data_IF_676458053288
#
_entry.id   IF_676458053288
#
_cell.length_a   1.000
_cell.length_b   1.000
_cell.length_c   1.000
_cell.angle_alpha   90.00
_cell.angle_beta   90.00
_cell.angle_gamma   90.00
#
_symmetry.space_group_name_H-M   'P 1'
#
loop_
_entity.id
_entity.type
_entity.pdbx_description
1 polymer ?
#
# COMPACT_ATOMS: atom_id res chain seq x y z
N UNK A 1 -29.18 14.02 -22.79
CA UNK A 1 -28.23 13.60 -21.79
C UNK A 1 -28.41 12.74 -20.65
N UNK A 2 -28.27 11.19 -21.08
CA UNK A 2 -28.93 10.52 -19.79
C UNK A 2 -28.51 10.29 -18.71
N UNK A 3 -29.32 10.51 -17.13
CA UNK A 3 -28.65 10.43 -15.88
C UNK A 3 -27.41 9.59 -16.06
N UNK A 4 -27.51 8.39 -16.15
CA UNK A 4 -26.21 7.59 -15.86
C UNK A 4 -24.82 8.16 -16.76
N UNK A 5 -25.12 9.25 -17.83
CA UNK A 5 -23.84 9.99 -18.61
C UNK A 5 -23.49 11.63 -17.49
N UNK A 6 -24.66 11.60 -16.53
CA UNK A 6 -24.30 12.73 -15.55
C UNK A 6 -23.78 12.06 -14.35
N UNK A 7 -24.06 11.06 -13.82
CA UNK A 7 -22.96 10.39 -12.84
C UNK A 7 -21.89 9.67 -12.80
N UNK A 8 -21.31 9.73 -14.25
CA UNK A 8 -20.11 8.73 -14.79
C UNK A 8 -19.05 10.23 -14.42
N UNK A 9 -19.47 10.88 -15.02
CA UNK A 9 -18.57 12.76 -15.28
C UNK A 9 -18.82 13.13 -13.84
N UNK A 10 -19.53 13.13 -13.23
CA UNK A 10 -18.93 13.58 -11.46
C UNK A 10 -17.80 12.28 -11.31
N UNK A 11 -18.16 11.58 -11.00
CA UNK A 11 -17.01 10.61 -10.81
C UNK A 11 -15.37 10.27 -11.05
N UNK A 12 -15.99 11.04 -12.79
CA UNK A 12 -14.14 11.12 -13.55
C UNK A 12 -14.04 12.09 -12.70
N UNK A 13 -14.59 13.50 -12.74
CA UNK A 13 -13.89 14.99 -12.34
C UNK A 13 -13.61 14.56 -11.04
N UNK A 14 -14.14 13.32 -9.95
CA UNK A 14 -13.89 13.31 -8.66
C UNK A 14 -12.26 12.52 -8.65
N UNK A 15 -12.20 11.77 -9.27
CA UNK A 15 -11.19 10.97 -9.62
C UNK A 15 -10.30 11.70 -9.95
N UNK A 16 -10.58 12.69 -11.12
CA UNK A 16 -9.51 14.15 -11.12
C UNK A 16 -8.99 14.64 -10.47
N UNK A 17 -10.08 15.32 -9.58
CA UNK A 17 -9.89 15.66 -8.24
C UNK A 17 -8.56 15.44 -7.63
N UNK A 18 -9.21 14.69 -6.82
CA UNK A 18 -8.01 13.89 -5.84
C UNK A 18 -6.73 13.56 -6.19
N UNK A 19 -6.69 12.67 -8.02
CA UNK A 19 -5.34 12.74 -8.39
C UNK A 19 -4.15 13.85 -8.54
N UNK A 20 -4.95 15.10 -8.75
CA UNK A 20 -4.94 16.65 -8.74
C UNK A 20 -3.99 16.78 -7.59
N UNK A 21 -4.92 16.95 -6.58
CA UNK A 21 -5.20 17.37 -5.09
C UNK A 21 -4.09 16.43 -4.13
N UNK A 22 -4.24 15.65 -4.78
CA UNK A 22 -3.29 14.45 -3.51
C UNK A 22 -2.55 13.51 -4.98
N UNK A 23 -1.32 13.69 -4.97
CA UNK A 23 -0.66 13.26 -6.29
C UNK A 23 -0.30 11.74 -6.11
N UNK A 24 -1.15 11.14 -5.22
CA UNK A 24 -0.46 9.51 -4.79
C UNK A 24 -2.05 8.81 -3.76
N UNK A 25 -3.05 9.30 -3.99
CA UNK A 25 -4.40 8.40 -3.79
C UNK A 25 -4.45 7.00 -4.14
N UNK A 26 -4.37 6.08 -3.26
CA UNK A 26 -4.19 4.65 -2.71
C UNK A 26 -5.65 4.45 -3.75
N UNK A 27 -5.47 2.91 -4.55
CA UNK A 27 -6.61 2.18 -5.33
C UNK A 27 -7.94 2.35 -4.40
N UNK A 28 -7.70 1.74 -3.00
CA UNK A 28 -9.13 1.14 -2.09
C UNK A 28 -9.57 2.80 -1.72
N UNK A 29 -9.69 3.99 -1.99
CA UNK A 29 -9.58 4.56 -1.08
C UNK A 29 -10.47 5.97 -2.95
N UNK A 30 -10.02 5.69 -3.64
CA UNK A 30 -10.87 6.51 -4.87
C UNK A 30 -11.79 5.01 -4.98
N UNK A 31 -11.95 3.69 -4.88
CA UNK A 31 -12.80 2.74 -4.76
C UNK A 31 -14.03 3.25 -3.72
N UNK A 32 -13.64 3.29 -2.41
CA UNK A 32 -14.63 4.29 -1.52
C UNK A 32 -15.36 5.55 -1.24
N UNK A 33 -14.25 6.46 -1.52
CA UNK A 33 -14.75 7.98 -2.03
C UNK A 33 -16.09 8.11 -3.32
N UNK A 34 -15.41 7.36 -4.26
CA UNK A 34 -16.68 6.98 -5.66
C UNK A 34 -17.47 6.01 -5.41
N UNK A 35 -17.59 5.76 -4.26
CA UNK A 35 -18.91 4.18 -4.31
C UNK A 35 -18.04 3.24 -5.59
N UNK A 36 -16.95 3.14 -6.39
CA UNK A 36 -17.41 2.75 -7.21
C UNK A 36 -16.03 1.36 -7.17
N UNK A 37 -16.20 0.07 -8.17
CA UNK A 37 -15.64 -0.85 -8.10
C UNK A 37 -14.33 -0.82 -8.65
N UNK A 38 -13.31 -1.61 -8.19
CA UNK A 38 -11.77 -1.33 -8.92
C UNK A 38 -11.97 -1.36 -10.37
N UNK A 39 -13.10 -1.85 -11.34
CA UNK A 39 -13.01 -1.88 -12.49
C UNK A 39 -13.37 -0.44 -13.16
N UNK A 40 -14.11 -0.31 -12.26
CA UNK A 40 -14.90 1.13 -12.98
C UNK A 40 -13.80 2.20 -12.61
N UNK A 41 -12.81 2.07 -11.75
CA UNK A 41 -12.21 2.78 -11.36
C UNK A 41 -11.18 3.11 -12.42
N UNK A 42 -10.30 1.67 -12.86
CA UNK A 42 -9.38 1.80 -13.69
C UNK A 42 -10.23 2.15 -15.12
N UNK A 43 -10.70 2.21 -15.40
CA UNK A 43 -11.24 2.66 -16.88
C UNK A 43 -11.84 4.48 -16.80
N UNK A 44 -11.87 4.83 -15.78
CA UNK A 44 -12.21 6.09 -15.75
C UNK A 44 -11.16 6.87 -15.58
N UNK A 45 -9.87 6.11 -14.71
CA UNK A 45 -8.47 7.12 -15.27
C UNK A 45 -7.54 6.76 -16.67
N UNK A 46 -8.15 5.37 -17.48
CA UNK A 46 -7.28 5.22 -18.36
C UNK A 46 -8.66 6.17 -19.55
N UNK A 47 -9.68 6.62 -19.23
CA UNK A 47 -10.23 7.83 -19.93
C UNK A 47 -9.82 9.03 -20.00
N UNK A 48 -9.17 9.35 -18.16
CA UNK A 48 -8.70 10.64 -17.62
C UNK A 48 -7.63 10.79 -18.98
N UNK A 49 -6.46 9.90 -18.98
CA UNK A 49 -4.97 9.54 -19.31
C UNK A 49 -5.17 9.98 -20.98
N UNK A 50 -6.66 9.21 -21.40
CA UNK A 50 -6.62 9.87 -23.03
C UNK A 50 -7.16 11.25 -23.20
N UNK A 51 -7.65 12.02 -21.86
CA UNK A 51 -8.06 13.10 -21.95
C UNK A 51 -6.73 14.14 -21.80
N UNK A 52 -5.96 13.98 -21.15
CA UNK A 52 -4.72 14.25 -21.11
C UNK A 52 -4.29 14.75 -19.68
N UNK A 53 -4.95 14.02 -18.92
CA UNK A 53 -5.06 14.46 -17.47
C UNK A 53 -4.76 12.73 -16.42
N UNK A 54 -4.02 13.01 -15.34
CA UNK A 54 -3.19 13.22 -15.45
C UNK A 54 -1.86 12.27 -15.45
N UNK A 55 -0.94 12.90 -16.62
CA UNK A 55 -0.02 12.33 -16.66
C UNK A 55 1.32 11.23 -15.41
N UNK A 56 1.07 11.52 -14.69
CA UNK A 56 2.30 11.03 -13.92
C UNK A 56 1.47 9.61 -13.01
N UNK A 57 0.17 9.03 -13.46
CA UNK A 57 0.10 7.69 -13.10
C UNK A 57 0.02 6.12 -13.84
N UNK A 58 1.22 5.76 -13.34
CA UNK A 58 2.05 4.84 -13.18
C UNK A 58 0.88 3.67 -13.13
N UNK A 59 0.47 2.89 -13.66
CA UNK A 59 -0.44 1.98 -13.78
C UNK A 59 0.65 0.66 -13.02
N UNK A 60 1.44 0.69 -13.48
CA UNK A 60 2.61 -0.96 -12.70
C UNK A 60 3.12 -0.34 -10.89
N UNK A 61 3.41 0.87 -10.89
CA UNK A 61 3.39 1.11 -9.40
C UNK A 61 1.99 1.00 -8.46
N UNK A 62 0.84 0.98 -9.60
CA UNK A 62 -0.32 0.66 -8.71
C UNK A 62 -0.53 -0.53 -8.51
N UNK A 63 -0.11 -1.20 -9.65
CA UNK A 63 -0.60 -2.61 -9.91
C UNK A 63 0.36 -4.34 -9.07
N UNK A 64 1.34 -3.22 -9.48
CA UNK A 64 2.71 -4.22 -9.17
C UNK A 64 3.85 -3.95 -8.11
N UNK A 65 3.53 -2.67 -7.30
CA UNK A 65 4.51 -2.76 -6.17
C UNK A 65 4.07 -2.20 -5.10
N UNK A 66 3.76 -3.07 -3.71
CA UNK A 66 2.98 -2.60 -2.41
C UNK A 66 2.85 -1.18 -1.73
N UNK A 67 5.09 -1.19 -2.48
CA UNK A 67 5.92 -0.17 -1.56
C UNK A 67 6.71 0.51 -2.71
N UNK A 68 6.99 1.75 -2.17
CA UNK A 68 7.92 2.82 -2.89
C UNK A 68 6.97 4.21 -3.76
N UNK A 69 5.61 4.13 -3.18
CA UNK A 69 4.46 5.14 -3.78
C UNK A 69 4.62 6.40 -2.79
N UNK A 70 4.68 6.87 -1.62
CA UNK A 70 5.18 7.38 -0.26
C UNK A 70 7.04 7.85 -0.66
N UNK A 71 7.09 9.09 -1.44
CA UNK A 71 8.33 9.49 -1.00
C UNK A 71 8.97 9.78 0.19
N UNK A 72 9.86 8.99 1.08
CA UNK A 72 10.36 9.31 2.21
C UNK A 72 11.87 9.04 2.00
N UNK A 73 12.45 9.22 3.68
CA UNK A 73 13.81 8.59 3.76
C UNK A 73 14.07 7.13 3.46
N UNK A 74 14.90 7.07 2.40
CA UNK A 74 15.40 5.71 2.55
C UNK A 74 15.97 4.86 3.44
N UNK A 75 15.35 3.92 4.12
CA UNK A 75 15.08 2.95 5.12
C UNK A 75 15.21 1.99 5.20
N UNK A 76 16.20 0.94 5.43
CA UNK A 76 16.59 -0.29 5.58
C UNK A 76 15.70 -1.09 6.89
N UNK A 77 14.59 -1.79 6.03
CA UNK A 77 14.03 -2.63 7.46
C UNK A 77 13.73 -4.14 7.57
N UNK A 78 14.41 -4.67 8.33
CA UNK A 78 14.44 -5.95 8.90
C UNK A 78 13.60 -6.38 9.69
N UNK A 79 12.73 -7.66 9.29
CA UNK A 79 11.11 -7.95 9.65
C UNK A 79 11.50 -9.66 10.43
N UNK A 80 11.48 -10.16 11.11
CA UNK A 80 11.14 -11.24 11.12
C UNK A 80 9.56 -12.13 11.08
N UNK A 81 9.92 -13.03 10.40
CA UNK A 81 8.14 -13.74 10.51
C UNK A 81 8.25 -14.76 11.03
N UNK A 82 7.34 -15.35 11.37
CA UNK A 82 6.65 -17.02 11.56
C UNK A 82 6.94 -18.07 10.81
N UNK A 83 7.39 -18.92 10.53
CA UNK A 83 7.68 -19.99 9.45
C UNK A 83 6.15 -20.18 8.65
N UNK A 84 5.58 -20.19 9.46
CA UNK A 84 3.89 -20.54 8.73
C UNK A 84 3.95 -19.14 7.74
N UNK A 85 4.51 -17.72 7.86
CA UNK A 85 4.67 -17.16 6.72
C UNK A 85 5.41 -17.48 5.26
N UNK A 86 6.06 -18.33 5.26
CA UNK A 86 7.71 -18.39 4.67
C UNK A 86 7.07 -18.96 3.02
N UNK A 87 5.87 -19.58 2.66
CA UNK A 87 5.15 -19.76 1.52
C UNK A 87 4.50 -18.48 0.85
N UNK A 88 3.75 -17.82 1.43
CA UNK A 88 3.33 -16.43 1.07
C UNK A 88 4.46 -15.52 1.04
N UNK A 89 5.59 -15.52 1.68
CA UNK A 89 6.52 -14.37 1.22
C UNK A 89 7.12 -15.21 0.11
N UNK A 90 7.14 -16.39 -0.01
CA UNK A 90 8.28 -16.61 -1.55
C UNK A 90 7.56 -16.27 -2.87
N UNK A 91 6.09 -16.83 -2.56
CA UNK A 91 5.05 -16.18 -3.77
C UNK A 91 4.91 -15.13 -4.57
N UNK A 92 4.98 -14.12 -3.29
CA UNK A 92 4.53 -12.54 -3.67
C UNK A 92 6.16 -11.98 -3.41
N UNK A 93 6.61 -10.98 -4.50
CA UNK A 93 7.75 -9.79 -4.49
C UNK A 93 6.98 -8.25 -3.94
N UNK A 94 7.33 -7.68 -2.72
CA UNK A 94 6.39 -6.86 -2.23
C UNK A 94 7.32 -5.46 -2.64
N UNK A 95 8.59 -5.52 -2.53
CA UNK A 95 9.59 -4.48 -3.41
C UNK A 95 10.87 -5.25 -3.98
N UNK A 96 11.13 -4.16 -5.15
CA UNK A 96 11.93 -5.09 -5.85
C UNK A 96 13.69 -5.24 -5.13
N UNK A 97 13.78 -4.75 -4.00
CA UNK A 97 14.90 -4.54 -3.54
C UNK A 97 14.51 -6.08 -1.90
N UNK A 98 13.24 -6.57 -1.78
CA UNK A 98 13.58 -7.75 -1.06
C UNK A 98 14.37 -8.55 -1.27
N UNK A 99 14.61 -9.32 0.01
CA UNK A 99 15.41 -10.34 -0.25
C UNK A 99 14.89 -11.07 1.25
N UNK A 100 14.70 -12.56 0.80
CA UNK A 100 14.23 -13.30 1.95
C UNK A 100 15.61 -14.25 2.39
N UNK A 101 15.80 -14.80 3.86
CA UNK A 101 16.43 -15.53 4.33
C UNK A 101 16.45 -16.67 4.01
N UNK A 102 16.89 -17.94 4.49
CA UNK A 102 16.66 -19.40 4.58
C UNK A 102 15.67 -19.34 5.71
N UNK A 103 14.76 -20.10 5.86
CA UNK A 103 14.17 -19.79 7.17
C UNK A 103 15.19 -21.03 8.23
N UNK A 104 15.11 -20.23 9.26
CA UNK A 104 16.04 -20.99 10.82
C UNK A 104 15.05 -20.58 11.73
N UNK A 105 15.31 -21.64 12.92
CA UNK A 105 14.85 -21.40 13.95
C UNK A 105 13.55 -20.96 13.97
N UNK A 106 12.44 -21.81 13.17
CA UNK A 106 11.34 -21.40 13.08
C UNK A 106 10.86 -19.86 12.99
N UNK A 107 11.79 -19.14 11.89
CA UNK A 107 11.21 -17.81 11.66
C UNK A 107 11.99 -17.43 10.15
N UNK A 108 11.74 -16.97 8.93
CA UNK A 108 12.12 -16.68 8.29
C UNK A 108 12.18 -14.73 8.08
N UNK A 109 13.93 -14.26 8.26
CA UNK A 109 14.15 -13.14 7.99
C UNK A 109 13.74 -12.55 6.49
N UNK A 110 12.71 -11.27 6.65
CA UNK A 110 12.74 -10.86 4.95
C UNK A 110 13.51 -9.28 5.36
N UNK A 111 14.88 -9.03 4.31
CA UNK A 111 15.08 -7.53 4.59
C UNK A 111 14.77 -6.75 3.25
N UNK A 112 14.71 -5.47 3.43
CA UNK A 112 14.39 -4.65 2.28
C UNK A 112 14.83 -3.03 2.57
N UNK A 113 15.01 -2.30 1.36
CA UNK A 113 14.90 -0.67 1.88
C UNK A 113 13.67 0.03 1.26
N UNK A 114 13.10 0.49 1.51
CA UNK A 114 11.42 1.38 1.59
C UNK A 114 11.80 2.68 1.65
N UNK A 115 11.02 3.69 1.11
CA UNK A 115 10.96 5.01 0.83
C UNK A 115 9.76 5.38 1.50
N UNK A 116 10.24 5.96 2.83
CA UNK A 116 9.62 6.00 3.75
C UNK A 116 9.19 4.75 4.50
N UNK A 117 8.29 5.38 5.60
CA UNK A 117 7.98 4.03 6.81
C UNK A 117 6.18 3.30 6.70
N UNK A 118 5.71 4.79 6.71
CA UNK A 118 3.90 4.51 7.12
C UNK A 118 3.57 3.86 6.15
N UNK A 119 3.89 2.75 4.86
CA UNK A 119 3.03 1.52 4.00
C UNK A 119 4.01 0.79 4.84
N UNK A 120 4.75 0.51 4.77
CA UNK A 120 5.03 -0.55 5.30
C UNK A 120 4.74 -0.61 7.18
N UNK A 121 4.60 0.39 7.79
CA UNK A 121 3.91 0.08 8.79
C UNK A 121 2.64 -0.57 8.76
N UNK A 122 1.80 -0.36 8.02
CA UNK A 122 0.32 -0.56 7.92
C UNK A 122 0.68 -2.17 7.31
N UNK A 123 0.93 -2.33 6.71
CA UNK A 123 1.35 -3.49 6.06
C UNK A 123 2.15 -4.66 7.00
N UNK A 124 3.27 -3.77 7.88
CA UNK A 124 3.20 -4.73 8.91
C UNK A 124 2.02 -4.91 9.56
N UNK A 125 1.51 -4.27 10.33
CA UNK A 125 0.16 -4.19 11.34
C UNK A 125 -0.73 -5.22 10.68
N UNK A 126 -1.05 -5.69 9.18
CA UNK A 126 -1.88 -6.60 8.44
C UNK A 126 -1.93 -8.19 9.37
N UNK A 127 -0.19 -8.42 9.35
CA UNK A 127 -0.02 -9.63 10.15
C UNK A 127 0.01 -10.00 11.44
N UNK A 128 -0.20 -8.93 12.70
CA UNK A 128 -0.35 -9.01 13.78
C UNK A 128 0.71 -9.47 14.47
N UNK A 129 0.62 -10.25 15.34
CA UNK A 129 1.96 -11.22 16.12
C UNK A 129 2.59 -12.04 14.98
N UNK A 130 2.33 -12.23 14.03
CA UNK A 130 2.94 -13.17 12.99
C UNK A 130 4.58 -12.42 12.55
N UNK A 131 4.78 -11.46 12.78
CA UNK A 131 5.95 -10.43 12.30
C UNK A 131 6.44 -9.47 13.81
N UNK A 132 7.65 -9.59 13.48
CA UNK A 132 8.46 -8.49 14.27
C UNK A 132 9.49 -7.53 13.43
N UNK A 133 9.02 -6.65 13.87
CA UNK A 133 10.37 -5.50 13.51
C UNK A 133 11.10 -5.44 14.22
N UNK A 134 12.88 -5.59 13.21
CA UNK A 134 13.98 -6.04 13.87
C UNK A 134 14.71 -4.97 13.99
N UNK A 135 14.76 -4.28 12.91
CA UNK A 135 15.31 -2.69 12.46
C UNK A 135 14.40 -1.70 11.26
N UNK A 136 14.11 -0.55 11.38
CA UNK A 136 15.17 0.12 12.75
C UNK A 136 14.26 -0.01 13.57
N UNK A 137 14.79 0.89 14.76
CA UNK A 137 14.01 0.92 15.84
C UNK A 137 12.42 1.66 16.00
N UNK A 138 13.04 3.17 15.60
CA UNK A 138 11.83 4.09 14.96
C UNK A 138 10.49 3.73 14.50
N UNK A 139 10.54 2.24 13.90
CA UNK A 139 9.71 1.61 12.85
C UNK A 139 9.37 0.49 14.11
N UNK A 140 9.28 -0.17 15.21
CA UNK A 140 9.30 -1.18 15.93
C UNK A 140 8.58 -0.57 16.81
N UNK A 141 9.13 0.89 17.24
CA UNK A 141 8.51 1.90 18.52
C UNK A 141 7.08 2.22 17.54
N UNK A 142 7.19 3.07 16.27
CA UNK A 142 5.54 3.30 15.41
C UNK A 142 4.48 1.95 15.85
N UNK A 143 5.08 0.47 15.19
CA UNK A 143 3.98 -0.51 15.06
C UNK A 143 3.72 -0.78 16.96
N UNK A 144 4.43 -0.84 17.56
CA UNK A 144 4.31 -1.26 19.08
C UNK A 144 2.84 0.17 19.14
N UNK A 145 3.20 1.76 19.01
CA UNK A 145 2.32 2.30 19.77
C UNK A 145 0.93 1.91 18.92
N UNK A 146 0.73 1.90 17.90
CA UNK A 146 -0.41 1.58 17.12
C UNK A 146 -1.32 -0.03 17.58
N UNK A 147 -0.45 -0.76 18.02
CA UNK A 147 -1.13 -1.78 18.77
C UNK A 147 -1.49 -1.71 20.35
N UNK A 148 -0.66 -0.23 20.67
CA UNK A 148 -1.51 -0.32 22.09
C UNK A 148 -3.03 1.08 22.08
N UNK A 149 -2.67 1.77 20.90
CA UNK A 149 -3.73 2.36 20.63
C UNK A 149 -5.06 1.68 20.10
N UNK A 150 -4.58 0.82 19.76
CA UNK A 150 -5.77 -0.84 18.62
C UNK A 150 -6.13 -1.21 20.50
N UNK A 151 -5.62 -1.15 20.64
CA UNK A 151 -5.87 -2.24 21.88
C UNK A 151 -6.73 -1.71 23.22
N UNK A 152 -6.26 -0.20 23.53
CA UNK A 152 -7.39 0.57 24.01
C UNK A 152 -8.27 1.28 23.92
N UNK A 153 -8.81 0.75 22.70
CA UNK A 153 -10.34 1.15 21.62
C UNK A 153 -11.28 -0.12 22.14
N UNK A 154 -10.72 -1.32 23.10
CA UNK A 154 -11.29 -2.61 23.30
C UNK A 154 -11.61 -2.57 24.51
N UNK A 155 -11.29 -2.08 25.46
CA UNK A 155 -11.74 -1.61 26.57
C UNK A 155 -12.66 -1.31 27.19
#
# INVERSE_FOLDING_TARGET
>A
MKIMERQSLVRISKIDQELRCRPYTPLYQLMEETGSSRRTVFRDIDALQQMGAPRDFDYEQYLGKAWGIIKGKKTKVVLDFDQSQAVFLKEKQWHPSQKLSKPQNGKIRMTLTVDGIDEILWWILSYGSRVKVVEPRSLAEQVKNELMTSLNKYK
#
